data_IF_908629402307
#
_entry.id   IF_908629402307
#
_cell.length_a   1.000
_cell.length_b   1.000
_cell.length_c   1.000
_cell.angle_alpha   90.00
_cell.angle_beta   90.00
_cell.angle_gamma   90.00
#
_symmetry.space_group_name_H-M   'P 1'
#
loop_
_entity.id
_entity.type
_entity.pdbx_description
1 polymer ?
#
# COMPACT_ATOMS: atom_id res chain seq x y z
N UNK A 1 -6.39 -30.62 -3.18
CA UNK A 1 -4.82 -30.73 -3.66
C UNK A 1 -4.96 -29.34 -4.51
N UNK A 2 -6.31 -28.92 -5.32
CA UNK A 2 -6.17 -28.02 -6.91
C UNK A 2 -6.37 -26.70 -5.21
N UNK A 3 -7.21 -26.36 -4.51
CA UNK A 3 -7.70 -25.61 -4.09
C UNK A 3 -6.50 -24.89 -3.03
N UNK A 4 -5.83 -26.46 -2.58
CA UNK A 4 -4.45 -25.56 -1.26
C UNK A 4 -3.49 -25.06 -2.69
N UNK A 5 -3.48 -25.36 -3.88
CA UNK A 5 -2.51 -25.29 -4.51
C UNK A 5 -2.41 -23.77 -5.25
N UNK A 6 -4.00 -23.60 -5.04
CA UNK A 6 -4.55 -21.82 -5.48
C UNK A 6 -4.76 -20.84 -4.74
N UNK A 7 -4.78 -21.55 -3.36
CA UNK A 7 -3.96 -20.51 -1.70
C UNK A 7 -2.37 -20.51 -1.84
N UNK A 8 -1.80 -21.23 -2.16
CA UNK A 8 -0.09 -20.84 -1.61
C UNK A 8 0.20 -19.82 -2.94
N UNK A 9 -0.32 -20.08 -4.09
CA UNK A 9 -0.29 -19.25 -4.95
C UNK A 9 -0.22 -17.76 -5.16
N UNK A 10 -1.39 -17.60 -3.69
CA UNK A 10 -2.30 -15.92 -3.98
C UNK A 10 -1.27 -15.85 -3.03
N UNK A 11 -1.03 -16.46 -1.71
CA UNK A 11 0.18 -15.79 -0.39
C UNK A 11 1.36 -15.60 -1.20
N UNK A 12 1.80 -16.31 -2.30
CA UNK A 12 3.16 -16.04 -2.97
C UNK A 12 3.23 -14.91 -3.73
N UNK A 13 2.35 -14.89 -4.54
CA UNK A 13 1.87 -13.56 -5.13
C UNK A 13 1.57 -12.10 -4.27
N UNK A 14 1.13 -12.26 -3.07
CA UNK A 14 1.07 -11.53 -2.02
C UNK A 14 2.68 -11.05 -2.11
N UNK A 15 2.77 -11.63 -1.25
CA UNK A 15 4.37 -11.43 -0.67
C UNK A 15 5.64 -11.18 -1.42
N UNK A 16 5.29 -11.95 -2.79
CA UNK A 16 6.20 -10.99 -3.84
C UNK A 16 6.29 -9.59 -3.87
N UNK A 17 5.08 -9.43 -3.90
CA UNK A 17 4.20 -7.82 -4.12
C UNK A 17 4.74 -7.14 -3.01
N UNK A 18 4.16 -7.23 -1.24
CA UNK A 18 4.19 -6.74 -0.41
C UNK A 18 5.65 -6.62 0.61
N UNK A 19 6.76 -7.52 -0.35
CA UNK A 19 7.96 -7.95 0.77
C UNK A 19 8.06 -8.29 1.94
N UNK A 20 7.36 -7.69 2.76
CA UNK A 20 7.26 -7.88 4.11
C UNK A 20 5.99 -7.62 4.49
N UNK A 21 4.58 -8.37 5.19
CA UNK A 21 4.00 -8.69 5.77
C UNK A 21 3.22 -9.26 6.53
N UNK A 22 2.14 -9.30 7.23
CA UNK A 22 1.93 -9.95 8.65
C UNK A 22 0.67 -10.91 7.69
N UNK A 23 0.16 -11.89 8.53
CA UNK A 23 -0.69 -12.61 7.76
C UNK A 23 -1.96 -11.89 7.37
N UNK A 24 -2.91 -11.01 7.96
CA UNK A 24 -3.99 -10.57 7.77
C UNK A 24 -3.44 -9.52 6.42
N UNK A 25 -2.58 -9.08 6.05
CA UNK A 25 -2.05 -8.08 5.21
C UNK A 25 -1.91 -8.87 3.81
N UNK A 26 -1.43 -10.39 4.00
CA UNK A 26 -1.21 -11.58 2.93
C UNK A 26 -2.49 -11.96 2.63
N UNK A 27 -3.31 -12.04 3.25
CA UNK A 27 -5.23 -12.37 3.81
C UNK A 27 -5.66 -11.10 2.27
N UNK A 28 -5.75 -10.20 3.11
CA UNK A 28 -6.58 -9.05 2.18
C UNK A 28 -5.77 -8.70 1.21
N UNK A 29 -4.56 -8.93 0.78
CA UNK A 29 -4.21 -8.60 -0.29
C UNK A 29 -5.24 -8.66 -1.69
N UNK A 30 -5.76 -10.19 -1.75
CA UNK A 30 -6.43 -11.02 -2.84
C UNK A 30 -7.80 -10.58 -2.05
N UNK A 31 -8.06 -10.77 -1.08
CA UNK A 31 -9.47 -11.10 0.11
C UNK A 31 -10.44 -12.20 -0.80
N UNK A 32 -9.42 -13.43 -1.25
CA UNK A 32 -9.80 -14.86 -1.86
C UNK A 32 -9.01 -15.88 -0.87
N UNK A 33 -7.85 -15.91 -0.04
CA UNK A 33 -7.32 -17.06 0.96
C UNK A 33 -8.36 -16.73 2.69
N UNK A 34 -8.45 -17.99 3.27
CA UNK A 34 -9.14 -17.86 4.08
C UNK A 34 -7.64 -17.46 5.57
N UNK A 35 -7.81 -17.28 6.83
CA UNK A 35 -6.98 -16.77 7.67
C UNK A 35 -6.11 -18.84 7.78
N UNK A 36 -6.90 -19.53 7.84
CA UNK A 36 -6.11 -21.18 7.98
C UNK A 36 -5.08 -20.73 7.12
N UNK A 37 -5.61 -20.86 5.56
CA UNK A 37 -4.73 -20.94 4.37
C UNK A 37 -3.56 -20.58 4.65
N UNK A 38 -3.57 -19.32 5.25
CA UNK A 38 -2.39 -18.35 4.83
C UNK A 38 -1.92 -18.61 6.25
N UNK A 39 -2.60 -18.85 7.61
CA UNK A 39 -1.52 -19.89 8.46
C UNK A 39 -0.85 -21.40 7.90
N UNK A 40 -1.26 -22.00 6.80
CA UNK A 40 -0.65 -22.72 6.89
C UNK A 40 0.28 -22.84 5.52
N UNK A 41 0.10 -21.93 4.96
CA UNK A 41 1.30 -21.49 4.26
C UNK A 41 2.64 -20.97 4.52
N UNK A 42 2.36 -19.68 5.64
CA UNK A 42 3.10 -18.97 6.21
C UNK A 42 3.91 -19.99 6.86
N UNK A 43 3.44 -21.45 7.61
CA UNK A 43 4.14 -22.09 8.33
C UNK A 43 4.94 -22.92 7.33
N UNK A 44 4.84 -23.25 6.11
CA UNK A 44 5.49 -24.02 4.88
C UNK A 44 6.37 -23.60 4.07
N UNK A 45 6.38 -21.91 3.88
CA UNK A 45 7.02 -20.80 3.45
C UNK A 45 8.55 -20.44 4.01
N UNK A 46 9.09 -20.08 2.97
CA UNK A 46 10.84 -20.08 3.43
C UNK A 46 10.49 -18.46 3.44
N UNK A 47 10.12 -18.03 5.05
CA UNK A 47 9.83 -16.67 5.35
C UNK A 47 10.90 -16.00 5.81
N UNK A 48 11.52 -15.26 6.31
CA UNK A 48 12.13 -14.87 7.77
C UNK A 48 11.22 -14.12 8.71
N UNK A 49 11.44 -14.10 10.12
CA UNK A 49 10.79 -13.41 10.91
C UNK A 49 11.65 -12.38 10.82
N UNK A 50 10.75 -10.82 11.28
CA UNK A 50 11.21 -9.60 11.30
C UNK A 50 10.31 -8.90 12.05
N UNK A 51 10.98 -7.98 12.32
CA UNK A 51 9.91 -6.78 13.15
C UNK A 51 9.56 -5.50 12.81
N UNK A 52 9.04 -4.87 12.14
CA UNK A 52 8.68 -3.50 11.21
C UNK A 52 8.73 -2.25 12.35
N UNK A 53 9.41 -1.14 12.11
CA UNK A 53 8.79 0.13 13.61
C UNK A 53 7.45 0.74 12.53
N UNK A 54 6.60 0.75 13.09
CA UNK A 54 4.98 1.84 12.47
C UNK A 54 5.58 3.18 12.61
N UNK A 55 4.93 3.42 12.07
CA UNK A 55 5.10 5.95 12.15
C UNK A 55 4.97 6.12 13.49
N UNK A 56 4.49 5.57 14.28
CA UNK A 56 4.62 5.78 15.86
C UNK A 56 5.57 5.29 16.87
N UNK A 57 6.43 4.72 16.19
CA UNK A 57 7.73 3.89 16.56
C UNK A 57 7.60 2.45 17.44
N UNK A 58 6.33 2.15 17.39
CA UNK A 58 6.68 0.91 17.97
C UNK A 58 6.74 -0.24 16.94
N UNK A 59 6.97 -1.59 17.08
CA UNK A 59 7.62 -2.47 16.65
C UNK A 59 6.90 -3.41 16.26
N UNK A 60 6.52 -4.27 15.60
CA UNK A 60 5.27 -5.35 15.05
C UNK A 60 5.86 -6.52 14.45
N UNK A 61 6.07 -7.25 15.01
CA UNK A 61 6.32 -9.35 14.55
C UNK A 61 5.70 -9.31 13.18
N UNK A 62 6.53 -9.40 11.89
CA UNK A 62 6.24 -9.83 10.54
C UNK A 62 6.40 -10.79 9.90
N UNK A 63 6.16 -11.02 8.41
CA UNK A 63 7.73 -12.05 7.95
C UNK A 63 7.94 -11.05 6.58
N UNK A 64 9.14 -11.30 5.94
CA UNK A 64 9.83 -10.94 5.38
C UNK A 64 9.96 -12.22 4.19
N UNK A 65 10.40 -11.46 2.91
CA UNK A 65 10.75 -12.59 2.11
C UNK A 65 12.32 -12.85 1.84
N UNK A 66 12.65 -13.70 1.94
CA UNK A 66 14.16 -14.39 1.63
C UNK A 66 15.46 -13.46 1.46
N UNK A 67 15.21 -12.65 0.05
CA UNK A 67 15.78 -11.68 -0.31
C UNK A 67 15.69 -10.28 -0.02
N UNK A 68 14.89 -9.88 0.98
CA UNK A 68 14.60 -8.68 1.46
C UNK A 68 15.83 -7.99 2.12
N UNK A 69 17.27 -8.28 2.09
CA UNK A 69 18.51 -7.13 2.49
C UNK A 69 18.65 -6.57 1.20
N UNK A 70 18.65 -7.42 0.00
CA UNK A 70 18.88 -6.83 -1.13
C UNK A 70 18.35 -5.40 -1.30
N UNK A 71 17.27 -5.32 -1.08
CA UNK A 71 16.65 -4.21 -0.95
C UNK A 71 16.91 -2.76 -0.51
N UNK A 72 17.72 -2.79 1.20
CA UNK A 72 18.11 -2.66 2.07
C UNK A 72 19.87 -1.58 1.28
N UNK A 73 20.39 -2.71 0.14
CA UNK A 73 21.69 -2.44 0.05
C UNK A 73 21.49 -1.63 -1.39
N UNK A 74 20.51 -1.29 -2.11
CA UNK A 74 20.26 -0.65 -2.75
C UNK A 74 19.05 0.01 -2.85
N UNK A 75 18.19 0.42 -1.96
CA UNK A 75 17.28 1.47 -1.59
C UNK A 75 16.62 1.92 -3.04
N UNK A 76 16.85 2.07 -3.92
CA UNK A 76 17.07 2.91 -5.31
C UNK A 76 16.70 4.39 -4.67
N UNK A 77 17.52 5.17 -4.73
CA UNK A 77 16.83 6.64 -4.51
C UNK A 77 15.90 7.21 -5.13
N UNK A 78 14.90 6.74 -5.12
CA UNK A 78 13.61 7.56 -5.90
C UNK A 78 12.99 8.85 -4.76
N UNK A 79 13.95 10.02 -5.73
CA UNK A 79 14.01 11.20 -5.54
C UNK A 79 12.55 12.10 -6.03
N UNK A 80 11.71 11.14 -7.24
CA UNK A 80 11.09 11.90 -7.63
C UNK A 80 9.34 11.66 -6.83
N UNK A 81 9.02 12.96 -7.16
CA UNK A 81 6.95 12.97 -6.99
C UNK A 81 6.19 11.47 -8.04
N UNK A 82 5.89 11.24 -6.60
CA UNK A 82 4.83 10.03 -7.63
C UNK A 82 3.77 10.22 -7.13
N UNK A 83 2.68 10.14 -8.14
CA UNK A 83 1.23 10.25 -8.29
C UNK A 83 0.50 8.72 -7.96
N UNK A 84 0.30 8.12 -7.02
CA UNK A 84 -0.03 6.71 -6.50
C UNK A 84 -1.16 6.43 -7.21
N UNK A 85 -1.54 5.94 -7.81
CA UNK A 85 -3.32 5.35 -7.94
C UNK A 85 -4.03 4.86 -6.69
N UNK A 86 -5.20 5.44 -6.37
CA UNK A 86 -6.40 4.49 -5.50
C UNK A 86 -6.29 3.43 -5.00
N UNK A 87 -6.55 2.36 -6.01
CA UNK A 87 -6.27 1.15 -6.29
C UNK A 87 -4.63 0.48 -6.02
N UNK A 88 -4.16 1.04 -6.00
CA UNK A 88 -2.11 0.48 -6.00
C UNK A 88 -2.65 -0.29 -4.48
N UNK A 89 -1.53 -1.38 -4.32
CA UNK A 89 -1.54 -2.49 -3.34
C UNK A 89 -0.74 -1.88 -2.60
N UNK A 90 0.23 -0.64 -2.74
CA UNK A 90 0.94 -0.27 -1.46
C UNK A 90 -0.34 0.58 -0.52
N UNK A 91 -1.59 0.95 -1.28
CA UNK A 91 -2.30 1.84 -0.43
C UNK A 91 -3.43 1.64 -0.40
N UNK A 92 -4.22 0.43 -0.92
CA UNK A 92 -5.49 -0.25 -1.15
C UNK A 92 -5.47 -0.58 0.61
N UNK A 93 -4.88 -1.23 1.28
CA UNK A 93 -5.09 -2.13 2.86
C UNK A 93 -4.60 -0.20 3.79
N UNK A 94 -5.89 0.05 4.09
CA UNK A 94 -5.55 0.94 4.94
C UNK A 94 -4.73 1.25 5.76
N UNK A 95 -5.20 0.30 6.43
CA UNK A 95 -4.50 -0.11 8.26
C UNK A 95 -3.36 -0.17 8.07
N UNK A 96 -2.59 -0.79 6.60
CA UNK A 96 -1.29 -0.84 6.09
C UNK A 96 -0.39 0.32 6.36
N UNK A 97 -1.13 1.04 5.41
CA UNK A 97 -0.87 2.33 4.48
C UNK A 97 -0.84 3.27 5.87
N UNK A 98 -2.04 3.41 7.20
CA UNK A 98 -1.89 4.18 8.49
C UNK A 98 -0.44 3.68 9.13
N UNK A 99 -0.57 2.67 9.39
CA UNK A 99 0.49 2.21 10.36
C UNK A 99 1.96 2.05 10.37
N UNK A 100 2.23 1.76 8.65
CA UNK A 100 3.70 2.44 7.97
C UNK A 100 3.96 3.56 7.89
N UNK A 101 2.98 4.22 7.19
CA UNK A 101 3.52 5.72 6.82
C UNK A 101 2.60 6.99 7.57
N UNK A 102 1.67 6.87 8.11
CA UNK A 102 1.18 7.38 9.08
C UNK A 102 0.24 8.28 8.43
N UNK A 103 -0.01 7.84 7.02
CA UNK A 103 -1.05 8.51 6.12
C UNK A 103 -2.41 7.87 6.36
N UNK A 104 -3.28 8.99 6.57
CA UNK A 104 -4.45 8.24 6.34
C UNK A 104 -5.14 8.43 5.23
N UNK A 105 -5.47 7.68 4.28
CA UNK A 105 -5.87 7.90 2.87
C UNK A 105 -7.75 7.03 2.75
N UNK A 106 -8.60 7.91 2.11
CA UNK A 106 -9.82 7.05 1.64
C UNK A 106 -9.89 7.61 0.01
N UNK A 107 -10.46 6.89 -0.96
CA UNK A 107 -10.70 7.29 -1.98
C UNK A 107 -12.22 7.35 -1.73
N UNK A 108 -12.96 8.52 -2.11
CA UNK A 108 -14.11 9.09 -1.63
C UNK A 108 -15.41 9.03 -3.06
N UNK A 109 -14.81 8.50 -4.25
CA UNK A 109 -15.63 8.31 -4.95
C UNK A 109 -17.14 7.75 -5.58
N UNK A 110 -17.27 7.18 -3.78
CA UNK A 110 -18.25 6.20 -3.84
C UNK A 110 -18.67 7.30 -2.61
N UNK A 111 -18.40 8.26 -1.67
CA UNK A 111 -19.25 9.22 -1.11
C UNK A 111 -19.48 10.28 -1.44
N UNK A 112 -20.91 10.31 -0.99
CA UNK A 112 -21.60 11.40 -1.82
C UNK A 112 -21.03 13.04 -1.38
N UNK A 113 -21.09 13.56 -2.36
CA UNK A 113 -20.56 14.86 -2.97
C UNK A 113 -20.13 16.14 -1.60
N UNK A 114 -21.46 16.34 -0.65
CA UNK A 114 -21.36 16.97 0.41
C UNK A 114 -20.63 16.47 1.75
N UNK A 115 -20.02 15.09 1.57
CA UNK A 115 -19.66 14.50 2.47
C UNK A 115 -18.05 14.06 2.19
N UNK A 116 -17.40 14.10 1.43
CA UNK A 116 -16.22 14.32 0.70
C UNK A 116 -15.62 15.15 1.71
N UNK A 117 -14.27 14.86 2.41
CA UNK A 117 -13.22 15.77 3.13
C UNK A 117 -12.04 16.45 2.24
N UNK A 118 -11.92 15.81 0.66
CA UNK A 118 -11.04 15.93 0.14
C UNK A 118 -11.26 16.37 -1.41
N UNK A 119 -12.25 14.91 -2.36
CA UNK A 119 -12.47 15.21 -3.73
C UNK A 119 -13.27 13.87 -3.89
N UNK A 120 -13.74 13.93 -5.54
CA UNK A 120 -14.37 12.40 -6.06
C UNK A 120 -13.17 11.62 -6.10
N UNK A 121 -11.49 12.02 -6.89
CA UNK A 121 -10.65 10.86 -7.09
C UNK A 121 -9.44 11.39 -6.96
N UNK A 122 -8.90 11.50 -5.75
CA UNK A 122 -7.91 12.00 -5.13
C UNK A 122 -6.88 11.10 -5.34
N UNK A 123 -5.67 10.86 -5.63
CA UNK A 123 -4.65 10.64 -5.80
C UNK A 123 -3.23 11.28 -4.46
N UNK A 124 -2.95 9.94 -3.70
CA UNK A 124 -1.71 10.16 -2.85
C UNK A 124 -0.33 10.69 -3.88
N UNK A 125 0.38 11.49 -2.87
CA UNK A 125 1.65 12.14 -3.64
C UNK A 125 2.80 11.60 -2.89
N UNK A 126 3.45 10.58 -3.25
CA UNK A 126 4.90 9.63 -2.30
C UNK A 126 6.04 10.41 -3.17
N UNK A 127 6.65 11.10 -2.22
CA UNK A 127 8.57 11.77 -2.27
C UNK A 127 9.29 10.93 -1.66
N UNK A 128 10.19 10.03 -2.31
CA UNK A 128 10.97 9.24 -1.82
C UNK A 128 9.93 8.10 -0.90
N UNK A 129 9.87 8.07 0.26
CA UNK A 129 9.78 7.06 1.23
C UNK A 129 8.23 7.33 2.46
N UNK A 130 8.08 9.24 1.33
CA UNK A 130 6.68 9.82 2.79
C UNK A 130 5.68 10.30 1.75
N UNK A 131 4.60 9.92 2.22
CA UNK A 131 2.99 11.01 1.46
C UNK A 131 3.65 11.96 2.21
N UNK A 132 3.77 12.92 1.06
CA UNK A 132 3.69 14.41 1.14
C UNK A 132 2.46 15.08 0.88
N UNK A 133 1.36 14.79 0.44
CA UNK A 133 -0.46 15.00 0.06
C UNK A 133 -0.81 14.76 -0.99
N UNK A 134 -2.16 15.15 -1.36
CA UNK A 134 -2.92 14.56 -2.38
C UNK A 134 -3.46 15.15 -3.44
N UNK A 135 -3.54 15.11 -4.24
CA UNK A 135 -4.00 15.75 -6.17
C UNK A 135 -5.43 15.63 -5.93
N UNK A 136 -6.35 15.99 -7.09
CA UNK A 136 -7.67 15.81 -7.77
C UNK A 136 -7.18 16.37 -9.16
N UNK A 137 -6.92 15.54 -10.12
CA UNK A 137 -6.64 15.70 -11.41
C UNK A 137 -8.11 15.48 -12.04
N UNK A 138 -8.33 16.70 -13.04
CA UNK A 138 -9.08 16.21 -14.00
C UNK A 138 -8.22 16.31 -15.73
N UNK A 139 -8.54 15.55 -16.42
CA UNK A 139 -8.25 15.78 -18.54
C UNK A 139 -9.11 16.27 -19.07
N UNK A 140 -8.42 17.37 -19.69
CA UNK A 140 -9.17 18.13 -20.60
C UNK A 140 -8.92 17.87 -22.03
N UNK A 141 -9.79 16.71 -22.26
CA UNK A 141 -9.17 15.95 -23.62
C UNK A 141 -9.31 16.86 -24.43
N UNK A 142 -10.16 17.71 -24.81
CA UNK A 142 -10.20 18.82 -25.87
C UNK A 142 -9.32 19.99 -26.04
N UNK A 143 -8.90 20.13 -24.73
CA UNK A 143 -7.42 20.78 -24.92
C UNK A 143 -6.50 19.97 -24.33
N UNK A 144 -6.51 19.05 -24.56
CA UNK A 144 -5.15 17.82 -24.44
C UNK A 144 -4.05 17.95 -23.24
N UNK A 145 -5.09 18.91 -21.74
CA UNK A 145 -4.12 19.42 -20.31
C UNK A 145 -4.59 18.50 -19.63
N UNK A 146 -4.11 18.54 -18.63
CA UNK A 146 -4.73 17.86 -17.37
C UNK A 146 -4.68 19.35 -16.34
N UNK A 147 -5.98 19.13 -15.95
CA UNK A 147 -5.95 20.21 -14.53
C UNK A 147 -6.06 19.76 -13.45
N UNK A 148 -5.21 20.49 -12.39
CA UNK A 148 -4.95 20.38 -10.83
C UNK A 148 -6.48 21.18 -10.38
N UNK A 149 -7.77 20.43 -9.83
CA UNK A 149 -8.54 20.73 -9.45
C UNK A 149 -8.77 20.97 -7.72
N UNK A 150 -7.65 19.91 -7.16
CA UNK A 150 -7.74 20.31 -5.62
C UNK A 150 -5.95 20.01 -5.42
N UNK A 151 -5.39 20.17 -4.37
CA UNK A 151 -4.45 20.13 -3.75
C UNK A 151 -4.09 20.54 -2.10
N UNK A 152 -3.53 19.58 -1.60
CA UNK A 152 -3.71 19.08 -0.22
C UNK A 152 -1.99 18.69 -0.09
N UNK A 153 -1.60 19.58 0.66
CA UNK A 153 -0.42 18.88 1.64
C UNK A 153 -0.41 18.72 2.59
N UNK A 154 0.09 17.47 3.18
CA UNK A 154 0.25 16.87 4.60
C UNK A 154 1.13 17.61 5.51
N UNK A 155 0.78 17.92 6.60
CA UNK A 155 1.26 18.71 7.98
C UNK A 155 2.71 18.50 8.08
N UNK A 156 3.39 19.63 8.08
CA UNK A 156 4.73 19.54 7.89
C UNK A 156 5.68 19.76 6.51
N UNK A 157 5.01 19.41 5.89
CA UNK A 157 5.76 19.61 4.61
C UNK A 157 5.63 21.00 4.05
N UNK A 158 6.95 21.59 3.90
CA UNK A 158 6.89 23.01 2.76
C UNK A 158 7.15 22.87 1.84
#
# INVERSE_FOLDING_TARGET
RRLREQADYLCDAAMTRLRVANGSEIRRFWDAVTPVEVSDWVAGAALLPVSVEDAEGRWHDTWAVPDIQRWFEDPGTATRMRIINPFDPAIRHRKRLLRLFGFEYRNEMFVPRAQRRWGYYVYPLLEADRFVGRIELKGDRGEGRMRVTGFWSEPGIK
#
